data_IF_910924885353
#
_entry.id   IF_910924885353
#
_cell.length_a   1.000
_cell.length_b   1.000
_cell.length_c   1.000
_cell.angle_alpha   90.00
_cell.angle_beta   90.00
_cell.angle_gamma   90.00
#
_symmetry.space_group_name_H-M   'P 1'
#
loop_
_entity.id
_entity.type
_entity.pdbx_description
1 polymer ?
#
# COMPACT_ATOMS: atom_id res chain seq x y z
N UNK A 1 8.18 -34.78 -87.87
CA UNK A 1 8.95 -33.33 -87.06
C UNK A 1 7.98 -33.11 -86.13
N UNK A 2 8.30 -32.89 -85.40
CA UNK A 2 7.95 -32.40 -83.99
C UNK A 2 8.64 -31.61 -83.26
N UNK A 3 7.96 -30.01 -83.18
CA UNK A 3 8.54 -28.83 -82.45
C UNK A 3 8.41 -29.05 -80.60
N UNK A 4 9.34 -28.68 -80.09
CA UNK A 4 9.75 -28.76 -78.84
C UNK A 4 9.16 -27.58 -77.94
N UNK A 5 8.14 -27.66 -77.23
CA UNK A 5 7.93 -26.80 -76.47
C UNK A 5 8.71 -26.62 -74.89
N UNK A 6 9.47 -25.57 -74.97
CA UNK A 6 9.98 -25.83 -73.40
C UNK A 6 8.45 -24.91 -72.68
N UNK A 7 8.32 -25.44 -71.60
CA UNK A 7 7.47 -24.84 -70.83
C UNK A 7 8.34 -24.62 -69.71
N UNK A 8 8.15 -23.25 -69.54
CA UNK A 8 9.17 -22.92 -68.21
C UNK A 8 8.26 -22.71 -66.97
N UNK A 9 8.51 -23.49 -65.69
CA UNK A 9 7.98 -23.47 -64.59
C UNK A 9 7.96 -22.13 -63.76
N UNK A 10 7.22 -21.09 -63.91
CA UNK A 10 7.42 -20.10 -62.82
C UNK A 10 7.14 -20.81 -61.31
N UNK A 11 8.81 -21.01 -60.64
CA UNK A 11 8.51 -21.09 -59.22
C UNK A 11 7.69 -19.65 -58.44
N UNK A 12 6.51 -19.98 -57.79
CA UNK A 12 5.57 -19.21 -57.24
C UNK A 12 6.32 -19.16 -55.75
N UNK A 13 6.97 -18.37 -55.44
CA UNK A 13 7.59 -18.62 -54.28
C UNK A 13 6.58 -17.52 -53.13
N UNK A 14 6.36 -18.20 -52.38
CA UNK A 14 5.21 -18.18 -51.49
C UNK A 14 6.04 -17.75 -50.08
N UNK A 15 5.91 -16.17 -50.29
CA UNK A 15 6.43 -15.75 -48.90
C UNK A 15 5.82 -15.83 -48.08
N UNK A 16 5.99 -17.00 -46.72
CA UNK A 16 5.10 -16.46 -45.59
C UNK A 16 5.92 -15.77 -44.79
N UNK A 17 5.01 -14.65 -45.08
CA UNK A 17 5.57 -13.72 -43.43
C UNK A 17 4.86 -13.94 -42.39
N UNK A 18 5.84 -14.49 -41.47
CA UNK A 18 5.80 -14.95 -40.46
C UNK A 18 5.27 -13.73 -39.30
N UNK A 19 4.10 -13.17 -39.18
CA UNK A 19 3.69 -12.12 -37.96
C UNK A 19 4.06 -12.31 -36.47
N UNK A 20 5.63 -12.32 -36.57
CA UNK A 20 5.83 -12.38 -35.07
C UNK A 20 5.25 -11.45 -34.37
N UNK A 21 4.13 -12.18 -33.50
CA UNK A 21 3.17 -11.57 -32.50
C UNK A 21 4.42 -11.35 -31.17
N UNK A 22 5.00 -10.35 -31.29
CA UNK A 22 5.76 -9.71 -30.07
C UNK A 22 4.72 -9.74 -28.95
N UNK A 23 4.33 -10.98 -28.65
CA UNK A 23 3.78 -10.89 -27.09
C UNK A 23 4.45 -10.24 -26.09
N UNK A 24 4.44 -8.80 -26.00
CA UNK A 24 5.15 -8.49 -25.07
C UNK A 24 3.95 -8.81 -23.60
N UNK A 25 4.65 -9.00 -22.90
CA UNK A 25 4.04 -9.33 -21.34
C UNK A 25 3.74 -7.85 -20.81
N UNK A 26 1.97 -8.01 -21.49
CA UNK A 26 1.23 -7.41 -20.47
C UNK A 26 1.10 -8.04 -19.36
N UNK A 27 2.18 -7.11 -18.64
CA UNK A 27 2.05 -7.17 -17.18
C UNK A 27 0.57 -6.52 -16.30
N UNK A 28 0.03 -7.49 -16.00
CA UNK A 28 -1.28 -7.32 -15.19
C UNK A 28 -1.31 -6.24 -14.49
N UNK A 29 -1.66 -5.08 -15.49
CA UNK A 29 -1.64 -3.93 -14.80
C UNK A 29 -2.27 -3.70 -13.50
N UNK A 30 -1.57 -3.40 -12.15
CA UNK A 30 -2.37 -3.48 -10.65
C UNK A 30 -3.50 -2.25 -10.68
N UNK A 31 -4.88 -2.81 -10.61
CA UNK A 31 -5.85 -2.17 -10.73
C UNK A 31 -6.18 -1.48 -10.20
N UNK A 32 -6.05 -1.15 -9.11
CA UNK A 32 -5.93 -0.55 -7.83
C UNK A 32 -5.11 1.35 -8.42
N UNK A 33 -4.25 0.57 -8.35
CA UNK A 33 -2.94 1.80 -9.45
C UNK A 33 -4.00 2.02 -10.25
N UNK A 34 -4.78 1.81 -11.24
CA UNK A 34 -5.06 2.24 -12.59
C UNK A 34 -6.81 3.24 -12.05
N UNK A 35 -7.00 2.71 -10.88
CA UNK A 35 -8.32 3.03 -10.65
C UNK A 35 -8.01 4.90 -9.54
N UNK A 36 -6.44 4.28 -9.34
CA UNK A 36 -5.82 5.90 -8.43
C UNK A 36 -5.74 6.72 -9.23
N UNK A 37 -4.90 6.62 -10.40
CA UNK A 37 -4.50 7.42 -11.33
C UNK A 37 -5.82 7.68 -11.89
N UNK A 38 -6.38 7.44 -12.64
CA UNK A 38 -7.62 7.91 -13.36
C UNK A 38 -8.58 8.64 -12.52
N UNK A 39 -8.81 9.03 -11.18
CA UNK A 39 -9.46 9.35 -10.04
C UNK A 39 -8.87 10.84 -9.88
N UNK A 40 -7.79 10.82 -9.51
CA UNK A 40 -6.83 11.53 -9.55
C UNK A 40 -6.55 12.35 -10.55
N UNK A 41 -6.60 12.02 -11.23
CA UNK A 41 -6.61 12.80 -13.07
C UNK A 41 -8.00 13.81 -12.93
N UNK A 42 -9.20 12.80 -13.13
CA UNK A 42 -10.58 13.33 -13.20
C UNK A 42 -10.41 14.42 -11.74
N UNK A 43 -10.57 14.15 -10.73
CA UNK A 43 -10.94 15.02 -9.69
C UNK A 43 -10.19 16.13 -9.70
N UNK A 44 -9.04 16.35 -10.26
CA UNK A 44 -7.71 17.52 -10.26
C UNK A 44 -8.49 18.58 -11.67
N UNK A 45 -8.64 17.80 -13.01
CA UNK A 45 -9.47 18.89 -13.96
C UNK A 45 -10.90 19.22 -12.85
N UNK A 46 -11.93 18.47 -12.18
CA UNK A 46 -12.68 19.00 -12.09
C UNK A 46 -12.54 20.09 -10.64
N UNK A 47 -11.59 20.09 -10.17
CA UNK A 47 -11.25 20.96 -8.92
C UNK A 47 -10.71 22.19 -9.44
N UNK A 48 -9.69 22.25 -10.62
CA UNK A 48 -9.14 23.47 -11.31
C UNK A 48 -10.59 24.35 -11.90
N UNK A 49 -11.10 23.62 -11.78
CA UNK A 49 -12.94 24.86 -12.12
C UNK A 49 -13.53 25.64 -10.78
N UNK A 50 -12.73 25.56 -10.16
CA UNK A 50 -13.32 26.44 -8.89
C UNK A 50 -12.55 27.14 -8.06
N UNK A 51 -13.42 28.14 -7.22
CA UNK A 51 -12.89 29.38 -7.16
C UNK A 51 -11.28 29.26 -6.63
N UNK A 52 -10.66 28.21 -5.64
CA UNK A 52 -9.64 27.75 -5.62
C UNK A 52 -8.77 26.50 -5.70
N UNK A 53 -8.53 27.08 -7.12
CA UNK A 53 -8.15 25.27 -7.76
C UNK A 53 -7.06 24.80 -7.19
N UNK A 54 -7.15 23.74 -6.79
CA UNK A 54 -5.51 23.08 -6.12
C UNK A 54 -4.15 23.02 -7.51
N UNK A 55 -2.94 23.22 -7.05
CA UNK A 55 -1.77 23.65 -7.72
C UNK A 55 -1.49 21.94 -7.19
N UNK A 56 -1.11 21.44 -6.51
CA UNK A 56 -0.92 19.99 -6.18
C UNK A 56 -2.36 19.13 -5.48
N UNK A 57 -1.91 17.74 -5.79
CA UNK A 57 -3.10 16.39 -4.73
C UNK A 57 -1.84 15.26 -4.98
N UNK A 58 -2.62 14.56 -4.12
CA UNK A 58 -1.68 13.28 -4.22
C UNK A 58 -2.93 12.22 -3.30
N UNK A 59 -2.48 10.92 -3.65
CA UNK A 59 -3.64 9.82 -3.33
C UNK A 59 -2.41 8.73 -2.82
N UNK A 60 -2.62 8.52 -1.27
CA UNK A 60 -1.70 7.51 -0.70
C UNK A 60 -2.29 6.32 -0.58
N UNK A 61 -2.28 5.34 -0.93
CA UNK A 61 -3.08 3.89 -0.15
C UNK A 61 -2.35 2.87 0.77
N UNK A 62 -2.70 2.50 1.52
CA UNK A 62 -1.74 1.39 2.66
C UNK A 62 -2.82 0.43 2.69
N UNK A 63 -2.60 -0.53 1.73
CA UNK A 63 -3.30 -2.08 1.53
C UNK A 63 -2.43 -3.31 2.75
N UNK A 64 -2.91 -3.69 3.08
CA UNK A 64 -2.56 -4.21 5.01
C UNK A 64 -2.82 -5.73 4.70
N UNK A 65 -2.18 -6.62 4.37
CA UNK A 65 -2.81 -7.86 4.72
C UNK A 65 -1.82 -8.30 6.51
N UNK A 66 -2.33 -8.65 7.00
CA UNK A 66 -1.70 -9.52 8.74
C UNK A 66 -2.36 -10.63 8.68
N UNK A 67 -1.65 -11.20 9.51
CA UNK A 67 -1.93 -12.83 9.67
C UNK A 67 -0.93 -12.78 11.06
N UNK A 68 -1.91 -13.32 12.01
CA UNK A 68 -1.51 -13.68 13.49
C UNK A 68 -1.74 -15.63 13.56
N UNK A 69 -0.91 -15.74 14.28
CA UNK A 69 -0.98 -17.13 14.72
C UNK A 69 -0.49 -17.39 16.11
N UNK A 70 -0.94 -18.04 17.07
CA UNK A 70 -0.26 -18.57 18.47
C UNK A 70 -0.70 -19.74 19.12
N UNK A 71 0.35 -20.32 19.64
CA UNK A 71 0.20 -21.73 20.37
C UNK A 71 1.06 -21.69 21.51
N UNK A 72 0.35 -22.67 22.43
CA UNK A 72 0.80 -23.03 23.46
C UNK A 72 0.83 -24.44 23.77
N UNK A 73 2.03 -25.12 24.11
CA UNK A 73 2.50 -26.87 24.67
C UNK A 73 1.75 -27.29 23.32
N UNK A 74 2.42 -26.90 22.43
CA UNK A 74 1.88 -27.71 20.95
C UNK A 74 0.31 -27.50 20.70
N UNK A 75 -0.60 -26.81 21.03
CA UNK A 75 -1.83 -26.67 20.65
C UNK A 75 -2.11 -25.25 20.24
N UNK A 76 -2.54 -25.19 19.17
CA UNK A 76 -3.20 -23.88 18.66
C UNK A 76 -4.21 -23.02 19.35
N UNK A 77 -4.14 -21.58 19.38
CA UNK A 77 -4.95 -21.05 21.05
C UNK A 77 -5.67 -19.79 19.92
N UNK A 78 -4.65 -19.79 18.82
CA UNK A 78 -5.37 -18.89 18.02
C UNK A 78 -4.65 -18.44 16.88
N UNK A 79 -5.62 -18.03 15.48
CA UNK A 79 -5.09 -17.77 14.56
C UNK A 79 -5.92 -17.10 13.61
N UNK A 80 -6.09 -15.96 12.83
CA UNK A 80 -6.69 -14.86 12.88
C UNK A 80 -5.87 -14.02 11.08
N UNK A 81 -6.51 -13.67 10.12
CA UNK A 81 -5.88 -13.03 8.93
C UNK A 81 -7.07 -11.68 8.94
N UNK A 82 -6.46 -10.53 8.86
CA UNK A 82 -6.99 -9.46 8.56
C UNK A 82 -6.92 -8.97 6.83
N UNK A 83 -7.59 -8.11 6.10
CA UNK A 83 -7.39 -7.48 5.32
C UNK A 83 -7.88 -6.09 5.03
N UNK A 84 -6.95 -5.13 5.43
CA UNK A 84 -7.28 -3.85 5.98
C UNK A 84 -6.97 -2.96 4.71
N UNK A 85 -7.17 -2.43 4.14
CA UNK A 85 -7.39 -0.81 3.08
C UNK A 85 -7.38 0.78 3.28
N UNK A 86 -6.25 1.72 3.39
CA UNK A 86 -6.97 2.88 3.65
C UNK A 86 -6.61 4.39 2.92
N UNK A 87 -7.13 5.04 2.36
CA UNK A 87 -5.97 6.06 1.60
C UNK A 87 -6.43 7.28 2.69
N UNK A 88 -5.29 7.95 2.20
CA UNK A 88 -5.46 9.45 2.55
C UNK A 88 -4.84 10.17 1.22
N UNK A 89 -5.81 11.37 1.04
CA UNK A 89 -6.03 12.42 0.53
C UNK A 89 -4.98 13.64 0.61
N UNK A 90 -4.39 14.07 -0.22
CA UNK A 90 -3.77 15.44 -0.05
C UNK A 90 -3.91 16.60 -1.06
N UNK A 91 -4.65 17.88 -0.67
CA UNK A 91 -4.89 18.65 -1.18
C UNK A 91 -4.94 20.36 -1.28
N UNK A 92 -3.58 20.80 -2.16
CA UNK A 92 -2.83 21.72 -1.51
C UNK A 92 -3.22 22.89 -2.77
N UNK A 93 -3.90 23.95 -1.86
CA UNK A 93 -4.79 24.83 -2.78
C UNK A 93 -3.65 26.47 -2.12
N UNK A 94 -3.55 27.55 -3.28
CA UNK A 94 -2.63 28.29 -3.27
C UNK A 94 -1.48 28.29 -4.46
N UNK A 95 -0.26 28.40 -3.76
CA UNK A 95 1.21 28.17 -4.43
C UNK A 95 2.34 27.34 -3.35
N UNK A 96 3.33 27.16 -4.28
CA UNK A 96 4.51 26.32 -2.93
C UNK A 96 5.17 27.55 -2.18
N UNK A 97 4.78 28.68 -2.22
CA UNK A 97 5.21 30.07 -1.64
C UNK A 97 4.18 29.62 -0.46
N UNK A 98 2.79 29.70 -0.64
CA UNK A 98 1.85 30.21 0.01
C UNK A 98 0.73 29.41 0.08
N UNK A 99 0.51 27.68 1.24
CA UNK A 99 -0.19 27.27 0.56
C UNK A 99 -1.49 26.92 1.82
N UNK A 100 -2.19 26.27 1.46
CA UNK A 100 -3.47 25.44 2.98
C UNK A 100 -2.47 24.67 4.21
N UNK A 101 -1.33 24.71 3.88
CA UNK A 101 -0.50 23.61 4.90
C UNK A 101 0.49 24.70 5.68
N UNK A 102 0.57 26.03 5.33
CA UNK A 102 1.25 26.77 6.46
C UNK A 102 1.01 27.26 7.92
N UNK A 103 -0.41 27.29 7.87
CA UNK A 103 -0.77 27.11 9.02
C UNK A 103 -0.32 26.06 10.04
N UNK A 104 0.98 25.53 10.26
CA UNK A 104 1.12 24.75 11.13
C UNK A 104 1.12 24.49 12.57
N UNK A 105 1.73 25.96 12.98
CA UNK A 105 1.42 26.59 14.11
C UNK A 105 1.00 26.24 15.32
N UNK A 106 -0.30 25.71 14.92
CA UNK A 106 -1.50 25.22 15.40
C UNK A 106 -0.73 23.95 16.03
N UNK A 107 -0.86 23.74 17.27
CA UNK A 107 -0.46 22.69 17.85
C UNK A 107 -1.78 21.90 17.81
N UNK A 108 -2.63 21.99 16.78
CA UNK A 108 -3.87 21.45 16.42
C UNK A 108 -3.31 19.94 15.89
N UNK A 109 -3.68 18.92 16.75
CA UNK A 109 -3.72 17.65 16.49
C UNK A 109 -3.88 16.82 15.14
N UNK A 110 -3.10 16.20 14.23
CA UNK A 110 -3.21 16.22 13.08
C UNK A 110 -4.60 15.05 12.44
N UNK A 111 -5.08 14.42 13.56
CA UNK A 111 -6.32 13.95 13.95
C UNK A 111 -7.26 14.78 13.28
N UNK A 112 -6.99 16.10 13.67
CA UNK A 112 -8.77 16.79 13.20
C UNK A 112 -8.50 17.65 12.56
N UNK A 113 -7.07 17.53 11.43
CA UNK A 113 -6.94 18.58 10.60
C UNK A 113 -6.84 17.78 9.33
N UNK A 114 -7.91 16.75 8.99
CA UNK A 114 -8.23 16.20 7.65
C UNK A 114 -6.85 15.13 7.51
N UNK A 115 -6.61 14.70 8.22
CA UNK A 115 -5.11 13.49 7.76
C UNK A 115 -6.04 11.99 7.96
N UNK A 116 -7.26 11.79 8.51
CA UNK A 116 -7.69 10.71 8.95
C UNK A 116 -7.84 10.01 7.69
N UNK A 117 -7.43 8.69 7.48
CA UNK A 117 -7.15 7.47 6.68
C UNK A 117 -8.70 7.22 6.52
N UNK A 118 -9.01 7.13 5.57
CA UNK A 118 -10.89 6.59 5.04
C UNK A 118 -10.69 5.47 4.41
N UNK A 119 -11.78 4.54 5.39
CA UNK A 119 -11.47 2.43 4.36
C UNK A 119 -11.42 3.07 3.40
N UNK A 120 -11.12 1.72 2.48
CA UNK A 120 -11.51 1.47 0.55
C UNK A 120 -11.83 0.36 0.79
N UNK A 121 -12.51 -0.31 0.15
CA UNK A 121 -13.21 -1.42 -0.46
C UNK A 121 -11.99 -2.21 -0.41
N UNK A 122 -11.68 -3.78 -0.37
CA UNK A 122 -10.53 -4.44 -0.68
C UNK A 122 -11.05 -5.15 -1.88
N UNK A 123 -12.00 -5.06 -2.15
CA UNK A 123 -11.90 -5.98 -3.64
C UNK A 123 -12.02 -5.15 -4.86
N UNK A 124 -10.80 -5.01 -5.68
CA UNK A 124 -10.76 -4.56 -6.69
C UNK A 124 -11.65 -5.07 -8.00
N UNK A 125 -11.90 -5.94 -8.28
CA UNK A 125 -12.85 -6.16 -9.00
C UNK A 125 -14.22 -6.18 -9.18
N UNK A 126 -14.78 -6.22 -7.50
CA UNK A 126 -16.04 -6.78 -7.71
C UNK A 126 -16.56 -5.17 -6.84
N UNK A 127 -15.89 -4.34 -6.39
CA UNK A 127 -16.06 -2.86 -5.82
C UNK A 127 -15.16 -2.13 -5.98
N UNK A 128 -15.32 -2.09 -7.74
CA UNK A 128 -14.60 -0.91 -8.35
C UNK A 128 -15.36 0.56 -8.25
N UNK A 129 -16.59 0.31 -8.58
CA UNK A 129 -17.46 1.30 -8.26
C UNK A 129 -17.67 2.15 -6.93
N UNK A 130 -17.30 1.40 -6.16
CA UNK A 130 -17.72 1.98 -4.33
C UNK A 130 -15.98 2.25 -4.56
N UNK A 131 -15.14 1.56 -4.83
CA UNK A 131 -13.52 2.25 -4.73
C UNK A 131 -13.48 3.82 -5.27
N UNK A 132 -13.91 4.11 -6.44
CA UNK A 132 -14.13 5.25 -6.57
C UNK A 132 -14.66 6.27 -6.42
N UNK A 133 -16.24 5.95 -5.85
CA UNK A 133 -16.93 6.64 -4.92
C UNK A 133 -16.38 6.71 -3.87
N UNK A 134 -15.56 6.48 -3.11
CA UNK A 134 -14.95 6.54 -1.57
C UNK A 134 -13.54 7.68 -2.04
N UNK A 135 -13.24 7.33 -3.12
CA UNK A 135 -12.27 8.60 -3.24
C UNK A 135 -12.59 9.51 -3.54
N UNK A 136 -13.32 9.79 -4.69
CA UNK A 136 -14.82 10.77 -4.96
C UNK A 136 -14.82 11.64 -3.31
N UNK A 137 -15.76 11.14 -2.73
CA UNK A 137 -15.72 11.43 -1.35
C UNK A 137 -14.92 11.93 -0.60
N UNK A 138 -14.15 11.57 -0.77
CA UNK A 138 -12.93 11.72 0.59
C UNK A 138 -12.30 12.72 -0.36
N UNK A 139 -11.78 13.20 -1.77
CA UNK A 139 -11.47 14.17 -2.37
C UNK A 139 -11.86 15.78 -1.89
N UNK A 140 -13.62 15.60 -2.18
CA UNK A 140 -14.49 16.67 -2.09
C UNK A 140 -14.33 17.05 -0.54
N UNK A 141 -14.63 15.79 0.70
CA UNK A 141 -14.12 16.41 2.02
C UNK A 141 -12.65 17.13 2.11
N UNK A 142 -11.54 16.74 1.27
CA UNK A 142 -10.16 17.19 1.20
C UNK A 142 -9.84 18.67 0.98
N UNK A 143 -10.74 18.53 -0.26
CA UNK A 143 -10.43 19.89 -0.92
C UNK A 143 -11.70 21.40 -0.24
N UNK A 144 -12.68 20.67 0.46
CA UNK A 144 -13.31 21.73 1.85
C UNK A 144 -12.43 21.91 2.38
N UNK A 145 -11.85 21.34 3.34
CA UNK A 145 -10.93 21.50 4.03
C UNK A 145 -9.67 22.16 3.83
N UNK A 146 -9.21 22.09 2.66
CA UNK A 146 -7.96 22.76 2.32
C UNK A 146 -8.27 24.21 1.79
N UNK A 147 -9.70 24.11 1.44
CA UNK A 147 -10.22 25.47 1.36
C UNK A 147 -10.36 26.55 2.72
N UNK A 148 -10.89 26.13 3.53
CA UNK A 148 -11.30 26.51 4.76
C UNK A 148 -9.79 26.79 5.19
N UNK A 149 -8.82 26.23 5.53
CA UNK A 149 -7.89 26.59 5.90
C UNK A 149 -6.53 27.62 5.37
N UNK A 150 -7.21 27.78 3.92
CA UNK A 150 -6.28 28.55 3.23
C UNK A 150 -6.94 29.93 2.92
N UNK A 151 -8.20 30.20 3.41
CA UNK A 151 -9.30 31.21 3.39
C UNK A 151 -8.48 32.10 5.05
N UNK A 152 -8.53 30.44 5.77
CA UNK A 152 -8.06 31.35 7.33
C UNK A 152 -6.54 31.59 7.05
N UNK A 153 -5.75 30.98 7.28
CA UNK A 153 -4.45 31.83 6.20
C UNK A 153 -4.04 32.95 5.68
N UNK A 154 -5.26 33.23 4.54
CA UNK A 154 -5.18 34.47 3.96
C UNK A 154 -5.44 35.94 4.81
N UNK A 155 -6.52 35.13 5.67
CA UNK A 155 -7.38 36.24 6.88
C UNK A 155 -6.02 36.68 8.12
N UNK A 156 -5.72 35.69 8.35
CA UNK A 156 -4.50 35.71 9.35
C UNK A 156 -3.26 36.67 8.75
N UNK A 157 -3.32 36.78 7.62
CA UNK A 157 -2.24 37.57 7.11
C UNK A 157 -0.76 37.47 7.91
N UNK A 158 -0.20 36.64 8.25
CA UNK A 158 0.58 35.84 8.80
C UNK A 158 1.84 36.68 7.82
N UNK A 159 2.95 36.99 8.86
CA UNK A 159 3.74 37.48 7.98
C UNK A 159 4.93 37.23 7.60
N UNK A 160 4.74 36.45 6.51
CA UNK A 160 5.13 35.94 5.32
C UNK A 160 7.01 35.35 5.58
N UNK A 161 7.71 34.73 6.81
CA UNK A 161 8.66 34.38 6.65
C UNK A 161 8.75 33.31 5.09
N UNK A 162 9.59 33.86 4.30
CA UNK A 162 9.70 33.11 3.19
C UNK A 162 10.68 31.94 3.61
N UNK A 163 10.02 30.50 3.47
CA UNK A 163 10.33 29.30 3.35
C UNK A 163 10.14 29.24 2.16
N UNK A 164 10.63 28.66 1.30
CA UNK A 164 10.41 28.64 -0.28
C UNK A 164 9.99 26.69 -0.03
N UNK A 165 9.31 26.24 0.44
CA UNK A 165 8.58 24.93 0.29
C UNK A 165 8.41 24.59 -1.21
N UNK A 166 9.70 23.95 -1.40
CA UNK A 166 9.62 23.77 -3.06
C UNK A 166 8.41 22.56 -3.22
N UNK A 167 7.63 22.53 -4.04
CA UNK A 167 6.79 21.80 -4.37
C UNK A 167 7.48 20.01 -4.21
N UNK A 168 6.47 18.69 -3.61
CA UNK A 168 7.01 18.09 -3.68
C UNK A 168 7.84 17.18 -5.30
N UNK A 169 8.78 16.97 -4.94
CA UNK A 169 9.69 16.63 -5.81
C UNK A 169 9.27 14.99 -6.52
N UNK A 170 9.16 15.49 -7.93
CA UNK A 170 8.80 14.55 -8.75
C UNK A 170 9.59 12.90 -8.34
N UNK A 171 9.52 11.87 -8.17
CA UNK A 171 10.27 10.57 -7.95
C UNK A 171 9.93 9.17 -9.01
N UNK A 172 11.20 8.97 -9.16
CA UNK A 172 10.80 8.14 -10.52
C UNK A 172 9.88 7.05 -10.12
N UNK A 173 8.85 6.26 -11.09
CA UNK A 173 7.86 5.67 -11.17
C UNK A 173 8.54 4.12 -10.27
N UNK A 174 8.11 3.53 -9.52
CA UNK A 174 8.18 2.26 -9.29
C UNK A 174 7.46 1.10 -8.88
N UNK A 175 6.84 0.34 -9.24
CA UNK A 175 6.04 -0.30 -9.26
C UNK A 175 6.34 -2.06 -8.79
N UNK A 176 6.53 -2.11 -7.72
CA UNK A 176 6.49 -3.61 -7.17
C UNK A 176 5.66 -4.30 -7.72
N UNK A 177 6.01 -5.80 -7.89
CA UNK A 177 4.65 -7.10 -7.85
C UNK A 177 4.52 -7.32 -6.69
N UNK A 178 2.98 -7.44 -6.46
CA UNK A 178 2.21 -7.98 -5.45
C UNK A 178 3.35 -9.11 -4.98
N UNK A 179 3.36 -9.19 -3.43
CA UNK A 179 3.74 -10.11 -2.73
C UNK A 179 3.05 -10.67 -1.77
N UNK A 180 2.69 -12.08 -1.58
CA UNK A 180 2.07 -12.88 -0.56
C UNK A 180 2.64 -14.31 -0.26
N UNK A 181 3.04 -14.41 1.09
CA UNK A 181 3.76 -15.44 1.50
C UNK A 181 2.75 -16.60 1.86
N UNK A 182 2.80 -17.64 2.27
CA UNK A 182 2.04 -18.39 2.44
C UNK A 182 2.60 -19.07 4.00
N UNK A 183 1.60 -19.04 5.19
CA UNK A 183 1.84 -18.84 6.84
C UNK A 183 1.45 -20.67 7.21
N UNK A 184 2.38 -21.22 7.69
CA UNK A 184 2.39 -22.69 8.17
C UNK A 184 2.15 -22.01 9.71
N UNK A 185 0.75 -22.50 10.40
CA UNK A 185 0.51 -22.75 11.84
C UNK A 185 1.03 -23.84 12.10
N UNK A 186 1.69 -25.13 11.32
CA UNK A 186 2.40 -26.34 12.46
C UNK A 186 3.57 -25.77 12.79
N UNK A 187 4.56 -24.69 12.20
CA UNK A 187 5.57 -24.66 12.74
C UNK A 187 5.39 -23.81 14.13
N UNK A 188 4.52 -23.44 14.41
CA UNK A 188 4.42 -22.36 15.65
C UNK A 188 3.76 -23.02 16.60
N UNK A 189 3.00 -24.50 16.54
CA UNK A 189 2.58 -25.66 17.48
C UNK A 189 4.09 -26.33 17.58
N UNK A 190 4.80 -26.57 16.78
CA UNK A 190 6.04 -27.46 17.12
C UNK A 190 7.02 -26.60 18.13
N UNK A 191 7.05 -25.27 17.62
CA UNK A 191 7.86 -24.17 18.54
C UNK A 191 7.36 -24.51 19.73
N UNK A 192 5.97 -24.20 20.17
CA UNK A 192 5.40 -24.15 21.34
C UNK A 192 5.40 -25.83 22.26
N UNK A 193 5.28 -26.88 21.07
CA UNK A 193 5.50 -27.93 21.65
C UNK A 193 6.75 -28.41 22.62
N UNK A 194 7.67 -27.43 22.63
CA UNK A 194 9.13 -27.49 23.38
C UNK A 194 9.06 -27.82 24.36
N UNK A 195 8.37 -26.49 25.05
CA UNK A 195 7.88 -26.65 26.33
C UNK A 195 7.12 -27.48 27.39
N UNK A 196 7.06 -28.50 26.67
CA UNK A 196 6.15 -29.59 27.18
C UNK A 196 7.34 -30.65 27.48
N UNK A 197 8.83 -29.82 27.64
CA UNK A 197 10.02 -30.95 27.62
C UNK A 197 9.96 -30.84 29.80
N UNK A 198 9.91 -29.86 29.94
CA UNK A 198 9.95 -29.64 31.22
C UNK A 198 9.01 -29.51 32.18
N UNK A 199 9.02 -29.88 33.14
CA UNK A 199 7.43 -29.78 34.36
C UNK A 199 7.48 -28.72 34.49
N UNK A 200 8.58 -28.03 34.91
CA UNK A 200 8.58 -26.43 35.92
C UNK A 200 8.01 -25.25 34.99
N UNK A 201 8.25 -25.79 33.73
CA UNK A 201 7.01 -24.60 32.67
C UNK A 201 6.32 -24.76 32.78
N UNK A 202 5.45 -23.76 33.51
CA UNK A 202 3.77 -23.79 33.80
C UNK A 202 3.37 -22.82 32.98
N UNK A 203 3.75 -21.93 31.92
CA UNK A 203 3.35 -21.38 30.92
C UNK A 203 4.54 -20.94 29.64
N UNK A 204 4.26 -22.06 28.69
CA UNK A 204 4.72 -22.13 27.13
C UNK A 204 4.09 -21.63 26.55
N UNK A 205 4.57 -20.35 25.29
CA UNK A 205 3.66 -19.45 24.29
C UNK A 205 4.71 -19.62 23.04
N UNK A 206 4.32 -19.66 21.64
CA UNK A 206 5.24 -19.33 20.58
C UNK A 206 4.26 -18.14 20.07
N UNK A 207 4.37 -17.45 19.19
CA UNK A 207 3.18 -16.29 18.82
C UNK A 207 3.93 -16.04 17.02
N UNK A 208 3.58 -15.74 16.39
CA UNK A 208 4.39 -15.56 14.86
C UNK A 208 2.82 -14.60 14.22
N UNK A 209 3.85 -13.31 14.17
CA UNK A 209 2.86 -11.94 13.46
C UNK A 209 3.56 -11.61 11.85
N UNK A 210 2.50 -12.22 11.04
CA UNK A 210 3.13 -11.49 10.08
C UNK A 210 2.50 -10.48 9.09
N UNK A 211 3.19 -9.44 8.04
CA UNK A 211 2.08 -8.17 7.62
C UNK A 211 2.70 -8.15 6.17
N UNK A 212 1.90 -7.98 5.22
CA UNK A 212 2.72 -6.88 4.21
C UNK A 212 1.55 -5.60 3.93
N UNK A 213 2.51 -4.63 4.12
CA UNK A 213 1.93 -3.36 3.54
C UNK A 213 2.25 -3.17 2.23
N UNK A 214 1.52 -3.06 1.64
CA UNK A 214 1.60 -2.57 0.02
C UNK A 214 1.02 -1.16 0.11
N UNK A 215 1.97 -0.09 -0.42
CA UNK A 215 1.69 1.19 -0.43
C UNK A 215 1.79 1.62 -1.67
N UNK A 216 0.50 2.79 -1.93
CA UNK A 216 0.52 3.01 -3.30
C UNK A 216 0.84 4.80 -3.07
N UNK A 217 1.26 5.01 -3.77
CA UNK A 217 1.45 6.62 -4.27
C UNK A 217 0.67 7.12 -5.48
N UNK A 218 0.05 8.16 -5.75
CA UNK A 218 0.47 8.75 -7.29
C UNK A 218 -0.07 10.28 -6.77
N UNK A 219 0.70 11.26 -7.44
CA UNK A 219 0.15 12.74 -7.48
C UNK A 219 0.45 13.48 -9.16
N UNK A 220 -0.16 14.41 -8.72
CA UNK A 220 -0.38 14.98 -9.62
C UNK A 220 0.81 15.79 -10.66
N UNK A 221 1.94 15.34 -10.41
CA UNK A 221 3.20 15.54 -10.97
C UNK A 221 3.91 14.45 -11.77
N UNK A 222 2.76 12.97 -12.07
CA UNK A 222 2.77 12.32 -12.51
C UNK A 222 3.60 11.04 -12.13
N UNK A 223 4.12 11.04 -10.41
CA UNK A 223 4.79 10.12 -9.56
C UNK A 223 3.83 8.86 -9.19
N UNK A 224 4.32 7.96 -9.57
CA UNK A 224 3.71 6.30 -9.37
C UNK A 224 4.45 5.39 -8.30
N UNK A 225 4.48 5.27 -7.66
CA UNK A 225 5.10 4.49 -6.68
C UNK A 225 4.01 3.73 -6.12
N UNK A 226 4.85 2.07 -6.33
CA UNK A 226 3.89 1.02 -5.43
C UNK A 226 5.12 -0.26 -4.37
N UNK A 227 5.19 0.20 -3.25
CA UNK A 227 6.23 -1.00 -2.59
C UNK A 227 5.42 -1.80 -2.03
N UNK A 228 6.52 -3.10 -1.94
CA UNK A 228 5.92 -4.10 -0.61
C UNK A 228 6.90 -4.10 0.47
N UNK A 229 6.12 -3.74 2.05
CA UNK A 229 6.85 -3.80 2.59
C UNK A 229 6.22 -5.40 3.82
N UNK A 230 6.93 -6.06 3.59
CA UNK A 230 7.09 -7.51 4.51
C UNK A 230 7.63 -7.43 5.67
N UNK A 231 7.14 -8.33 6.92
CA UNK A 231 7.29 -7.87 8.02
C UNK A 231 6.88 -8.90 8.59
N UNK A 232 7.89 -9.86 9.45
CA UNK A 232 7.42 -11.19 10.11
C UNK A 232 8.08 -10.99 11.82
N UNK A 233 7.84 -11.65 12.45
CA UNK A 233 7.88 -11.23 14.21
C UNK A 233 7.44 -12.67 14.86
N UNK A 234 8.39 -13.03 15.37
CA UNK A 234 8.36 -14.89 16.06
C UNK A 234 8.32 -13.78 17.51
N UNK A 235 7.47 -14.06 18.52
CA UNK A 235 7.53 -14.01 20.07
C UNK A 235 7.79 -15.35 20.46
N UNK A 236 8.50 -15.80 21.43
CA UNK A 236 8.15 -17.01 22.08
C UNK A 236 8.61 -16.62 23.58
N UNK A 237 8.05 -17.29 24.37
CA UNK A 237 7.64 -17.16 26.18
C UNK A 237 7.41 -17.96 26.51
N UNK A 238 8.06 -18.40 27.93
CA UNK A 238 8.04 -19.33 29.18
C UNK A 238 8.34 -18.68 30.34
N UNK A 239 7.43 -19.45 31.02
CA UNK A 239 6.89 -18.89 32.65
C UNK A 239 7.99 -19.98 33.31
N UNK A 240 8.87 -20.32 34.06
CA UNK A 240 8.86 -21.33 35.41
C UNK A 240 8.61 -21.04 36.69
N UNK A 241 8.06 -21.88 37.39
CA UNK A 241 8.23 -21.29 38.69
C UNK A 241 9.20 -21.87 39.80
N UNK A 242 9.70 -20.78 40.61
CA UNK A 242 10.79 -21.30 41.44
C UNK A 242 10.30 -22.15 42.53
N UNK A 243 10.90 -22.79 43.55
CA UNK A 243 10.87 -23.64 45.00
C UNK A 243 9.86 -22.72 45.56
N UNK A 244 10.54 -21.91 45.77
CA UNK A 244 9.55 -20.88 46.57
C UNK A 244 8.53 -19.70 46.84
N UNK A 245 7.95 -20.63 45.12
CA UNK A 245 6.86 -19.63 44.43
C UNK A 245 6.68 -18.44 43.24
N UNK A 246 7.54 -17.90 43.61
CA UNK A 246 8.25 -17.13 42.39
C UNK A 246 8.23 -17.33 40.91
N UNK A 247 7.68 -16.40 40.31
CA UNK A 247 7.45 -16.76 38.99
C UNK A 247 8.33 -16.10 37.98
N UNK A 248 9.17 -16.86 37.44
CA UNK A 248 10.53 -16.35 36.08
C UNK A 248 9.95 -16.67 34.67
N UNK A 249 9.51 -15.84 34.39
CA UNK A 249 8.98 -15.23 32.86
C UNK A 249 10.56 -14.79 32.00
N UNK A 250 10.33 -15.54 30.81
CA UNK A 250 11.22 -15.44 29.79
C UNK A 250 10.82 -14.85 28.25
N UNK A 251 10.99 -14.00 27.90
CA UNK A 251 10.47 -14.02 26.57
C UNK A 251 11.70 -13.73 25.05
N UNK A 252 11.43 -13.56 24.16
CA UNK A 252 12.76 -13.53 23.39
C UNK A 252 11.07 -12.87 21.88
N UNK A 253 12.01 -12.15 21.72
CA UNK A 253 11.36 -11.92 20.41
C UNK A 253 12.72 -11.41 18.91
N UNK A 254 11.52 -11.99 17.66
CA UNK A 254 12.83 -11.97 16.82
C UNK A 254 11.89 -11.34 15.91
N UNK A 255 12.62 -10.36 14.44
CA UNK A 255 12.04 -9.81 13.41
C UNK A 255 13.24 -9.90 12.10
N UNK A 256 12.10 -10.05 11.44
CA UNK A 256 13.10 -10.41 9.83
C UNK A 256 12.15 -9.43 9.01
N UNK A 257 12.32 -8.58 7.82
CA UNK A 257 11.87 -7.98 6.84
C UNK A 257 11.77 -8.96 6.09
N UNK A 258 12.03 -10.10 5.74
CA UNK A 258 11.61 -11.24 4.85
C UNK A 258 11.63 -12.27 5.34
N UNK A 259 10.88 -13.08 5.08
CA UNK A 259 10.19 -14.40 6.16
C UNK A 259 11.60 -15.90 6.02
N UNK A 260 11.80 -15.60 4.39
CA UNK A 260 12.88 -16.68 4.71
C UNK A 260 14.71 -16.71 5.36
N UNK A 261 15.04 -15.15 6.03
CA UNK A 261 16.02 -15.23 6.52
C UNK A 261 16.37 -15.21 8.32
#
# INVERSE_FOLDING_TARGET
MPTNKHMKKKRLIFGIIALQFILFPTFAQDKLLGILKTELHQQMQELQKKEFPPYHMNYRVIDKHSSYVAASFGALMTQSAQHQRHLVTQVRIGNPSFDNFRNRDMGAIPSQNGIAATPLPIDDEGAEDAIRQAIWFETCNRYRFAVDFYQQALAEHSIQVGHEDKAPCFSPNQVEKYYEEPFSSEKIKEISAIFNRDDKIVNGNAAFKYYVERRYFVNTEGTEVVQNLPYALILVSGTTKADDGMELPLSLTYFAHNPDS
#
